data_IF_198160134240
#
_entry.id   IF_198160134240
#
_cell.length_a   1.000
_cell.length_b   1.000
_cell.length_c   1.000
_cell.angle_alpha   90.00
_cell.angle_beta   90.00
_cell.angle_gamma   90.00
#
_symmetry.space_group_name_H-M   'P 1'
#
loop_
_entity.id
_entity.type
_entity.pdbx_description
1 polymer ?
#
# COMPACT_ATOMS: atom_id res chain seq x y z
N UNK A 1 -9.78 -1.59 27.73
CA UNK A 1 -8.36 -1.37 26.75
C UNK A 1 -9.34 -2.30 25.48
N UNK A 2 -10.29 -3.33 24.88
CA UNK A 2 -10.99 -3.41 23.76
C UNK A 2 -11.50 -2.14 23.14
N UNK A 3 -11.83 -0.96 24.44
CA UNK A 3 -12.71 0.16 24.02
C UNK A 3 -12.48 1.25 22.91
N UNK A 4 -11.14 1.50 23.45
CA UNK A 4 -10.27 2.17 22.30
C UNK A 4 -10.44 1.93 21.25
N UNK A 5 -9.87 0.55 21.17
CA UNK A 5 -9.89 0.32 19.55
C UNK A 5 -11.00 -0.06 18.91
N UNK A 6 -12.09 0.01 19.31
CA UNK A 6 -13.59 -0.01 18.89
C UNK A 6 -14.01 1.25 18.59
N UNK A 7 -13.85 2.22 19.59
CA UNK A 7 -14.54 3.47 19.28
C UNK A 7 -13.38 3.95 17.64
N UNK A 8 -12.15 4.14 17.98
CA UNK A 8 -11.70 4.33 16.68
C UNK A 8 -11.73 3.51 15.35
N UNK A 9 -12.00 2.49 15.62
CA UNK A 9 -12.44 1.86 14.57
C UNK A 9 -14.12 1.68 14.14
N UNK A 10 -14.76 2.05 14.82
CA UNK A 10 -15.93 2.67 14.70
C UNK A 10 -16.12 3.78 13.93
N UNK A 11 -15.11 4.70 14.41
CA UNK A 11 -15.12 6.27 13.63
C UNK A 11 -14.28 6.02 12.36
N UNK A 12 -13.55 5.38 12.04
CA UNK A 12 -12.89 5.12 11.13
C UNK A 12 -14.08 4.21 9.81
N UNK A 13 -14.75 3.43 10.13
CA UNK A 13 -16.32 2.61 9.74
C UNK A 13 -16.97 3.59 9.37
N UNK A 14 -17.27 4.72 10.29
CA UNK A 14 -18.21 6.21 9.87
C UNK A 14 -17.66 6.75 8.83
N UNK A 15 -15.98 7.02 7.88
CA UNK A 15 -16.03 8.20 7.74
C UNK A 15 -15.48 8.97 8.83
N UNK A 16 -15.68 9.03 10.12
CA UNK A 16 -14.89 10.36 10.93
C UNK A 16 -13.54 10.17 11.04
N UNK A 17 -13.01 10.91 10.15
CA UNK A 17 -11.49 10.14 10.36
C UNK A 17 -10.95 11.48 11.01
N UNK A 18 -11.06 12.25 10.89
CA UNK A 18 -10.64 13.80 12.41
C UNK A 18 -10.53 12.97 13.84
N UNK A 19 -12.08 12.35 14.17
CA UNK A 19 -12.17 12.32 15.53
C UNK A 19 -11.28 11.06 15.72
N UNK A 20 -11.29 10.05 14.92
CA UNK A 20 -10.68 9.04 14.53
C UNK A 20 -9.34 9.03 14.94
N UNK A 21 -8.47 10.37 14.31
CA UNK A 21 -7.28 10.58 14.05
C UNK A 21 -7.05 10.64 15.56
N UNK A 22 -7.37 11.61 16.39
CA UNK A 22 -7.34 12.38 17.57
C UNK A 22 -7.52 11.64 18.42
N UNK A 23 -8.50 10.64 18.54
CA UNK A 23 -8.70 9.41 19.26
C UNK A 23 -7.00 8.04 19.35
N UNK A 24 -6.91 8.29 17.87
CA UNK A 24 -5.94 7.43 17.84
C UNK A 24 -4.46 8.03 18.82
N UNK A 25 -4.28 9.31 18.59
CA UNK A 25 -3.31 9.95 19.27
C UNK A 25 -3.12 10.32 20.35
N UNK A 26 -4.75 11.03 20.87
CA UNK A 26 -4.67 10.15 22.42
C UNK A 26 -4.22 9.08 23.04
N UNK A 27 -4.93 8.12 22.23
CA UNK A 27 -3.98 6.46 22.44
C UNK A 27 -2.47 6.37 23.26
N UNK A 28 -2.07 6.88 21.68
CA UNK A 28 -0.39 6.76 21.56
C UNK A 28 0.22 7.58 22.52
N UNK A 29 -0.39 8.93 23.11
CA UNK A 29 0.55 9.87 23.52
C UNK A 29 0.74 9.05 25.24
N UNK A 30 -0.13 7.59 25.44
CA UNK A 30 0.26 7.12 26.72
C UNK A 30 0.99 5.94 26.29
N UNK A 31 0.71 4.97 25.02
CA UNK A 31 1.31 4.22 24.66
C UNK A 31 1.58 4.17 23.25
N UNK A 32 3.03 4.64 22.81
CA UNK A 32 3.59 5.46 21.59
C UNK A 32 3.84 4.49 20.60
N UNK A 33 4.47 3.00 21.62
CA UNK A 33 4.75 1.91 20.75
C UNK A 33 3.76 1.34 20.16
N UNK A 34 1.99 1.46 20.22
CA UNK A 34 1.31 0.01 20.50
C UNK A 34 1.13 -0.17 18.89
N UNK A 35 1.29 -1.34 18.16
CA UNK A 35 1.74 -1.41 16.57
C UNK A 35 0.15 -1.12 16.31
N UNK A 36 -0.71 -1.97 16.73
CA UNK A 36 -2.14 -1.90 16.22
C UNK A 36 -2.84 -0.40 16.12
N UNK A 37 -2.73 1.04 17.13
CA UNK A 37 -3.15 1.84 17.35
C UNK A 37 -2.15 2.56 16.03
N UNK A 38 -0.72 2.34 16.17
CA UNK A 38 -0.25 2.94 15.16
C UNK A 38 -0.75 2.53 13.70
N UNK A 39 -1.28 1.17 13.12
CA UNK A 39 -1.56 0.95 12.48
C UNK A 39 -2.74 1.94 12.24
N UNK A 40 -3.92 1.47 12.36
CA UNK A 40 -5.58 2.58 12.57
C UNK A 40 -4.82 3.95 12.01
N UNK A 41 -3.68 4.39 12.79
CA UNK A 41 -3.34 5.63 12.77
C UNK A 41 -2.76 6.06 11.01
N UNK A 42 -2.25 5.16 10.84
CA UNK A 42 -1.25 4.67 9.50
C UNK A 42 -2.96 4.58 8.16
N UNK A 43 -3.72 3.90 8.47
CA UNK A 43 -4.92 3.80 7.07
C UNK A 43 -5.96 4.91 7.25
N UNK A 44 -5.95 5.61 8.70
CA UNK A 44 -6.92 6.92 8.61
C UNK A 44 -6.09 7.96 8.18
N UNK A 45 -4.53 8.11 8.18
CA UNK A 45 -4.13 9.28 7.31
C UNK A 45 -4.18 8.64 5.87
N UNK A 46 -4.12 7.51 5.57
CA UNK A 46 -4.43 6.78 4.00
C UNK A 46 -5.42 8.04 3.79
N UNK A 47 -6.84 7.10 3.63
CA UNK A 47 -7.58 7.85 3.55
C UNK A 47 -8.05 9.18 3.51
N UNK A 48 -7.38 9.77 4.45
CA UNK A 48 -7.06 10.68 4.21
C UNK A 48 -6.36 11.99 3.47
N UNK A 49 -6.02 10.96 3.09
CA UNK A 49 -4.70 11.88 1.37
C UNK A 49 -3.36 12.45 2.46
N UNK A 50 -2.97 11.91 3.55
CA UNK A 50 -1.90 12.36 4.18
C UNK A 50 -0.77 11.71 4.03
N UNK A 51 -0.66 11.54 2.66
CA UNK A 51 0.37 9.97 2.30
C UNK A 51 1.57 9.86 3.01
N UNK A 52 2.35 11.41 3.07
CA UNK A 52 3.38 11.70 3.82
C UNK A 52 3.68 10.64 4.70
N UNK A 53 2.35 11.26 5.89
CA UNK A 53 2.57 10.99 7.08
C UNK A 53 2.29 9.85 7.34
N UNK A 54 1.38 9.12 7.06
CA UNK A 54 0.81 7.37 6.55
C UNK A 54 2.38 6.56 6.24
N UNK A 55 3.03 6.59 5.41
CA UNK A 55 4.27 6.40 5.06
C UNK A 55 5.57 6.36 6.34
N UNK A 56 5.08 7.53 7.01
CA UNK A 56 6.04 7.46 8.36
C UNK A 56 6.09 6.51 9.53
N UNK A 57 4.27 7.06 9.16
CA UNK A 57 3.55 5.59 10.49
C UNK A 57 4.10 4.44 10.24
N UNK A 58 3.73 3.89 8.90
CA UNK A 58 3.79 2.53 8.57
C UNK A 58 5.51 2.04 8.61
N UNK A 59 6.44 3.15 8.39
CA UNK A 59 7.94 2.76 8.03
C UNK A 59 8.18 2.21 9.33
N UNK A 60 7.98 3.25 10.67
CA UNK A 60 8.55 2.86 12.10
C UNK A 60 7.66 1.81 12.60
N UNK A 61 6.53 1.48 12.27
CA UNK A 61 5.89 0.12 12.43
C UNK A 61 7.26 -0.63 12.00
N UNK A 62 7.06 -0.98 10.59
CA UNK A 62 7.93 -1.88 10.24
C UNK A 62 9.96 -2.14 10.89
N UNK A 63 10.03 -0.68 11.22
CA UNK A 63 11.14 -0.83 11.92
C UNK A 63 11.40 -1.27 13.60
N UNK A 64 10.23 -1.42 14.24
CA UNK A 64 9.71 -1.99 15.38
C UNK A 64 9.44 -2.86 15.35
N UNK A 65 8.25 -3.43 14.58
CA UNK A 65 8.00 -4.55 14.72
C UNK A 65 8.33 -5.52 13.49
N UNK A 66 9.19 -5.75 12.64
CA UNK A 66 9.40 -6.52 11.38
C UNK A 66 8.84 -7.65 10.93
N UNK A 67 8.41 -7.84 11.93
CA UNK A 67 7.34 -9.28 11.73
C UNK A 67 6.02 -9.39 11.44
N UNK A 68 5.35 -8.10 11.29
CA UNK A 68 4.08 -7.82 10.69
C UNK A 68 3.90 -7.53 9.21
N UNK A 69 3.38 -8.28 8.51
CA UNK A 69 3.07 -8.22 7.82
C UNK A 69 2.38 -6.98 7.02
N UNK A 70 0.94 -6.71 7.50
CA UNK A 70 0.31 -5.40 7.29
C UNK A 70 0.72 -4.54 7.18
N UNK A 71 1.51 -3.58 7.66
CA UNK A 71 2.37 -2.35 7.58
C UNK A 71 3.22 -2.36 6.11
N UNK A 72 3.69 -3.36 5.74
CA UNK A 72 4.83 -3.65 4.59
C UNK A 72 3.75 -3.00 3.24
N UNK A 73 2.50 -3.97 2.97
CA UNK A 73 1.29 -4.47 2.23
C UNK A 73 0.69 -2.43 2.04
N UNK A 74 0.70 -2.32 3.35
CA UNK A 74 0.28 -0.73 3.20
C UNK A 74 1.12 0.09 2.77
N UNK A 75 2.76 0.42 3.11
CA UNK A 75 3.75 0.85 2.47
C UNK A 75 3.98 0.54 0.85
N UNK A 76 3.52 -0.34 0.38
CA UNK A 76 3.41 -1.04 -1.26
C UNK A 76 2.25 -0.26 -1.74
N UNK A 77 1.23 -0.10 -1.21
CA UNK A 77 -0.09 0.98 -1.98
C UNK A 77 0.41 1.81 -2.18
N UNK A 78 0.82 2.65 -0.74
CA UNK A 78 1.82 3.89 -0.72
C UNK A 78 2.33 4.27 -1.96
N UNK A 79 3.33 3.51 -1.74
CA UNK A 79 4.70 3.98 -2.73
C UNK A 79 3.81 3.49 -4.06
N UNK A 80 3.12 2.84 -4.61
CA UNK A 80 2.51 2.18 -5.72
C UNK A 80 1.82 3.15 -6.38
N UNK A 81 0.71 3.87 -5.48
CA UNK A 81 0.04 5.26 -5.99
C UNK A 81 1.12 6.22 -6.38
N UNK A 82 2.15 7.10 -5.34
CA UNK A 82 3.32 7.23 -6.08
C UNK A 82 4.02 7.07 -7.47
N UNK A 83 3.69 5.41 -7.91
CA UNK A 83 4.63 5.45 -8.84
C UNK A 83 5.70 4.89 -8.79
N UNK A 84 6.07 4.69 -7.33
CA UNK A 84 7.68 4.24 -6.63
C UNK A 84 7.45 2.84 -6.77
N UNK A 85 6.98 1.71 -8.07
CA UNK A 85 7.29 0.67 -8.00
C UNK A 85 8.11 -0.39 -7.33
N UNK A 86 9.77 0.42 -7.28
CA UNK A 86 10.89 -0.49 -6.67
C UNK A 86 10.98 -0.94 -5.68
N UNK A 87 10.34 0.49 -4.53
CA UNK A 87 10.10 0.75 -3.39
C UNK A 87 8.59 -0.40 -2.62
N UNK A 88 7.60 -0.03 -4.07
CA UNK A 88 6.69 -1.06 -3.56
C UNK A 88 6.72 -2.74 -3.60
N UNK A 89 7.85 -3.07 -4.43
CA UNK A 89 8.20 -4.81 -4.96
C UNK A 89 8.76 -5.06 -3.63
N UNK A 90 9.76 -3.68 -3.17
CA UNK A 90 10.47 -4.26 -2.02
C UNK A 90 10.12 -4.66 -0.52
N UNK A 91 8.95 -3.68 -0.30
CA UNK A 91 7.69 -3.83 0.77
C UNK A 91 6.65 -4.79 0.61
N UNK A 92 6.68 -5.59 -0.86
CA UNK A 92 6.07 -6.49 -0.70
C UNK A 92 6.48 -7.88 -0.73
N UNK A 93 7.37 -8.04 -1.11
CA UNK A 93 8.73 -8.99 -0.55
C UNK A 93 8.70 -9.10 0.94
N UNK A 94 9.21 -8.22 1.11
CA UNK A 94 8.91 -8.03 2.44
C UNK A 94 7.93 -8.67 3.42
N UNK A 95 6.75 -8.05 3.06
CA UNK A 95 5.20 -8.85 3.51
C UNK A 95 5.16 -10.17 3.54
N UNK A 96 5.71 -10.81 1.91
CA UNK A 96 5.22 -12.38 1.61
C UNK A 96 7.10 -13.13 2.56
N UNK A 97 7.85 -12.72 3.05
CA UNK A 97 8.83 -12.95 3.53
C UNK A 97 8.30 -13.17 5.15
N UNK A 98 7.46 -12.23 5.51
CA UNK A 98 7.04 -12.48 6.94
C UNK A 98 6.11 -13.42 6.91
N UNK A 99 5.04 -13.37 6.11
CA UNK A 99 4.11 -14.07 5.91
C UNK A 99 3.79 -14.79 4.64
N UNK A 100 4.51 -15.81 4.15
CA UNK A 100 4.17 -16.47 2.48
C UNK A 100 2.50 -17.42 2.25
N UNK A 101 1.67 -16.83 3.24
CA UNK A 101 0.59 -17.26 2.84
C UNK A 101 -0.16 -16.03 2.39
N UNK A 102 0.25 -14.52 2.61
CA UNK A 102 -0.19 -13.54 2.12
C UNK A 102 -0.48 -13.13 1.05
N UNK A 103 -2.60 -13.64 0.55
CA UNK A 103 -2.80 -13.97 -0.39
C UNK A 103 -2.72 -12.18 -1.22
N UNK A 104 -3.20 -11.20 -0.57
CA UNK A 104 -2.97 -9.87 -0.89
C UNK A 104 -1.70 -8.86 -1.13
N UNK A 105 -0.64 -9.42 -0.45
CA UNK A 105 0.54 -9.48 -0.74
C UNK A 105 1.12 -9.96 -2.07
N UNK A 106 0.69 -11.26 -2.54
CA UNK A 106 1.30 -11.64 -3.97
C UNK A 106 0.16 -11.32 -5.09
N UNK A 107 -0.61 -10.58 -4.89
CA UNK A 107 -1.73 -10.14 -5.60
C UNK A 107 -1.25 -8.74 -6.17
N UNK A 108 -0.92 -7.82 -5.27
CA UNK A 108 -0.50 -6.40 -5.05
C UNK A 108 1.32 -6.61 -5.99
N UNK A 109 1.90 -7.53 -5.33
CA UNK A 109 3.24 -8.10 -6.04
C UNK A 109 2.84 -8.09 -7.39
N UNK A 110 2.27 -8.88 -8.33
CA UNK A 110 1.77 -9.36 -9.27
C UNK A 110 1.65 -8.00 -10.01
N UNK A 111 0.61 -7.17 -9.91
CA UNK A 111 0.07 -5.66 -9.63
C UNK A 111 1.58 -4.70 -10.09
N UNK A 112 2.13 -4.66 -9.12
CA UNK A 112 3.65 -4.02 -8.99
C UNK A 112 4.33 -4.40 -10.57
N UNK A 113 4.94 -5.85 -10.63
CA UNK A 113 5.56 -6.05 -11.68
C UNK A 113 5.01 -6.14 -12.99
N UNK A 114 3.45 -6.00 -12.68
CA UNK A 114 3.04 -5.33 -14.79
C UNK A 114 3.46 -3.99 -14.42
N UNK A 115 2.96 -2.83 -13.70
CA UNK A 115 3.22 -2.03 -14.14
C UNK A 115 5.01 -1.67 -14.18
N UNK A 116 6.08 -2.17 -13.78
CA UNK A 116 7.09 -2.30 -13.96
C UNK A 116 7.60 -2.72 -15.48
N UNK A 117 6.80 -4.00 -15.82
CA UNK A 117 7.26 -4.31 -16.98
C UNK A 117 6.88 -3.46 -18.22
N UNK A 118 5.45 -2.77 -17.60
CA UNK A 118 4.96 -1.82 -18.90
C UNK A 118 6.21 -0.22 -18.74
N UNK A 119 6.47 -0.11 -17.71
CA UNK A 119 7.48 0.96 -17.57
C UNK A 119 8.94 0.52 -18.81
N UNK A 120 9.37 -0.77 -18.47
CA UNK A 120 10.45 -0.91 -19.30
C UNK A 120 10.16 -1.22 -20.75
N UNK A 121 8.60 -1.92 -21.15
CA UNK A 121 8.76 -1.84 -22.46
C UNK A 121 8.34 -0.08 -23.20
N UNK A 122 7.58 0.58 -22.10
CA UNK A 122 7.77 2.00 -22.98
C UNK A 122 8.87 2.57 -22.99
N UNK A 123 9.88 2.32 -21.86
CA UNK A 123 11.38 2.83 -22.41
C UNK A 123 11.89 2.27 -23.60
N UNK A 124 11.80 0.51 -23.86
CA UNK A 124 12.20 0.10 -25.00
C UNK A 124 11.49 0.73 -26.05
N UNK A 125 10.25 1.17 -26.39
CA UNK A 125 9.72 1.82 -27.49
C UNK A 125 9.87 3.08 -27.56
N UNK A 126 10.34 3.77 -26.52
CA UNK A 126 11.28 5.05 -27.12
C UNK A 126 12.92 4.84 -27.47
N UNK A 127 13.52 4.19 -27.41
CA UNK A 127 14.67 3.59 -28.20
C UNK A 127 14.42 3.47 -29.87
N UNK A 128 13.15 2.22 -29.59
CA UNK A 128 13.18 1.48 -30.94
C UNK A 128 11.38 1.41 -31.24
N UNK A 129 10.92 2.46 -31.66
CA UNK A 129 9.38 2.72 -32.23
C UNK A 129 8.93 1.76 -33.23
N UNK A 130 9.68 1.29 -33.61
CA UNK A 130 9.37 0.41 -34.72
C UNK A 130 8.77 -1.40 -34.24
N UNK A 131 9.18 -1.75 -33.12
CA UNK A 131 9.52 -2.89 -32.27
C UNK A 131 7.80 -3.55 -31.97
N UNK A 132 7.18 -3.93 -33.24
CA UNK A 132 5.69 -4.16 -33.10
C UNK A 132 5.69 -5.53 -32.06
N UNK A 133 5.87 -6.23 -31.64
CA UNK A 133 6.38 -7.57 -30.96
C UNK A 133 6.42 -6.35 -29.15
N UNK A 134 7.11 -6.14 -29.09
CA UNK A 134 6.89 -4.89 -27.62
C UNK A 134 5.36 -4.63 -27.51
N UNK A 135 5.39 -3.50 -28.33
CA UNK A 135 4.04 -2.76 -28.46
C UNK A 135 2.79 -3.60 -28.11
N UNK A 136 2.47 -4.56 -28.37
CA UNK A 136 1.63 -5.89 -28.58
C UNK A 136 1.49 -6.53 -26.88
N UNK A 137 2.80 -6.88 -26.04
CA UNK A 137 3.18 -6.61 -24.95
C UNK A 137 3.01 -5.79 -24.20
N UNK A 138 3.00 -4.42 -24.65
CA UNK A 138 2.30 -3.93 -23.50
C UNK A 138 1.13 -3.03 -23.85
N UNK A 139 0.56 -3.70 -24.85
CA UNK A 139 -1.35 -3.46 -24.95
C UNK A 139 -1.76 -4.51 -23.86
N UNK A 140 -1.17 -5.40 -23.79
CA UNK A 140 -1.69 -6.47 -23.10
C UNK A 140 -1.40 -6.57 -21.91
N UNK A 141 -0.56 -5.93 -21.33
CA UNK A 141 -0.02 -5.43 -19.94
C UNK A 141 -1.69 -4.32 -19.42
N UNK A 142 -1.32 -2.83 -20.18
CA UNK A 142 -2.16 -2.20 -20.26
C UNK A 142 -3.52 -2.50 -20.06
N UNK A 143 -4.34 -3.86 -20.93
CA UNK A 143 -5.69 -4.31 -20.57
C UNK A 143 -5.73 -4.92 -19.14
N UNK A 144 -4.58 -5.72 -18.51
CA UNK A 144 -5.11 -5.85 -16.88
C UNK A 144 -5.60 -4.80 -16.37
N UNK A 145 -5.04 -3.85 -16.41
CA UNK A 145 -5.63 -2.67 -15.15
C UNK A 145 -6.65 -1.79 -16.21
N UNK A 146 -6.91 -2.02 -17.09
CA UNK A 146 -8.53 -1.34 -17.83
C UNK A 146 -9.68 -2.16 -17.40
N UNK A 147 -9.45 -3.60 -17.09
CA UNK A 147 -10.45 -4.33 -16.84
C UNK A 147 -10.57 -4.35 -15.74
N UNK A 148 -9.39 -4.29 -14.65
CA UNK A 148 -9.77 -4.07 -12.85
C UNK A 148 -10.54 -2.61 -12.40
N UNK A 149 -10.42 -1.56 -13.54
CA UNK A 149 -11.22 -0.62 -13.26
C UNK A 149 -12.57 -0.44 -13.38
N UNK A 150 -12.94 -1.43 -14.59
CA UNK A 150 -14.08 -1.36 -14.60
C UNK A 150 -14.85 -2.76 -13.82
N UNK A 151 -14.42 -3.32 -12.91
CA UNK A 151 -14.73 -4.37 -12.01
C UNK A 151 -15.04 -3.69 -10.51
N UNK A 152 -14.18 -2.56 -10.66
CA UNK A 152 -14.42 -1.63 -9.10
C UNK A 152 -15.92 -0.53 -9.28
N UNK A 153 -16.56 -0.54 -10.46
CA UNK A 153 -17.33 0.49 -10.57
C UNK A 153 -19.00 0.07 -10.70
#
# INVERSE_FOLDING_TARGET
YADDYADVNRLVRAGQYPEALAKADQYLASKPRDPQMRFLKGVIQTETGKTSDAISTFTKITEDYPELPEPYNNLAALYAGQSRFDKARAALEMAIRTNPSYATAHENLGDVYARLASQAYSKALQLDSSNAAVQDKLAAIRAVFTADNKARQ
#
